data_IF_343636238060
#
_entry.id   IF_343636238060
#
_cell.length_a   1.000
_cell.length_b   1.000
_cell.length_c   1.000
_cell.angle_alpha   90.00
_cell.angle_beta   90.00
_cell.angle_gamma   90.00
#
_symmetry.space_group_name_H-M   'P 1'
#
loop_
_entity.id
_entity.type
_entity.pdbx_description
1 polymer ?
#
# COMPACT_ATOMS: atom_id res chain seq x y z
N UNK A 1 -90.53 -25.13 -8.78
CA UNK A 1 -88.78 -25.51 -7.59
C UNK A 1 -87.62 -25.72 -8.79
N UNK A 2 -88.02 -26.21 -9.96
CA UNK A 2 -86.88 -26.63 -10.75
C UNK A 2 -85.85 -25.30 -11.24
N UNK A 3 -86.90 -24.02 -11.73
CA UNK A 3 -85.67 -23.20 -11.99
C UNK A 3 -85.13 -22.36 -11.43
N UNK A 4 -85.36 -22.61 -9.78
CA UNK A 4 -84.19 -22.23 -9.00
C UNK A 4 -83.18 -22.83 -8.67
N UNK A 5 -83.66 -24.08 -8.49
CA UNK A 5 -82.26 -25.37 -8.50
C UNK A 5 -81.52 -25.48 -9.49
N UNK A 6 -81.79 -24.92 -10.79
CA UNK A 6 -81.30 -24.84 -11.87
C UNK A 6 -80.02 -23.79 -12.28
N UNK A 7 -81.20 -22.67 -11.73
CA UNK A 7 -80.14 -21.26 -11.55
C UNK A 7 -78.95 -21.29 -10.49
N UNK A 8 -78.51 -21.78 -9.06
CA UNK A 8 -77.81 -21.94 -8.13
C UNK A 8 -76.59 -23.20 -8.86
N UNK A 9 -77.54 -23.99 -9.66
CA UNK A 9 -76.16 -25.07 -10.50
C UNK A 9 -75.33 -24.40 -11.58
N UNK A 10 -75.93 -23.34 -12.00
CA UNK A 10 -75.16 -22.63 -13.17
C UNK A 10 -73.97 -21.79 -12.16
N UNK A 11 -74.66 -21.14 -11.19
CA UNK A 11 -73.65 -20.40 -10.38
C UNK A 11 -72.57 -21.28 -9.70
N UNK A 12 -72.77 -22.27 -9.37
CA UNK A 12 -71.93 -23.21 -8.75
C UNK A 12 -70.73 -23.71 -9.92
N UNK A 13 -71.71 -23.84 -10.82
CA UNK A 13 -70.13 -24.05 -12.02
C UNK A 13 -69.72 -22.82 -12.86
N UNK A 14 -69.94 -21.94 -12.57
CA UNK A 14 -69.79 -20.89 -13.45
C UNK A 14 -68.62 -20.26 -12.00
N UNK A 15 -68.79 -20.60 -10.81
CA UNK A 15 -67.87 -20.62 -9.51
C UNK A 15 -66.25 -21.68 -9.63
N UNK A 16 -66.88 -22.59 -9.87
CA UNK A 16 -65.78 -23.66 -10.39
C UNK A 16 -64.78 -23.43 -11.49
N UNK A 17 -65.71 -22.67 -12.31
CA UNK A 17 -64.68 -22.48 -13.74
C UNK A 17 -64.14 -21.58 -13.15
N UNK A 18 -64.17 -20.21 -12.87
CA UNK A 18 -63.42 -19.14 -12.17
C UNK A 18 -62.74 -19.48 -11.55
N UNK A 19 -62.70 -20.43 -10.68
CA UNK A 19 -61.72 -20.70 -9.47
C UNK A 19 -60.42 -21.77 -10.18
N UNK A 20 -61.24 -22.55 -10.82
CA UNK A 20 -59.88 -23.12 -12.27
C UNK A 20 -59.46 -22.53 -13.07
N UNK A 21 -59.95 -21.25 -13.51
CA UNK A 21 -59.04 -20.44 -14.33
C UNK A 21 -58.07 -19.58 -13.54
N UNK A 22 -58.37 -19.21 -12.39
CA UNK A 22 -57.30 -18.54 -11.35
C UNK A 22 -56.35 -19.31 -10.51
N UNK A 23 -56.54 -20.90 -11.00
CA UNK A 23 -55.69 -21.68 -10.33
C UNK A 23 -54.57 -22.29 -11.08
N UNK A 24 -55.15 -21.98 -12.73
CA UNK A 24 -54.33 -22.36 -13.80
C UNK A 24 -53.23 -21.31 -13.92
N UNK A 25 -53.61 -19.80 -13.33
CA UNK A 25 -52.74 -18.67 -13.93
C UNK A 25 -51.99 -18.43 -12.63
N UNK A 26 -52.28 -18.81 -11.48
CA UNK A 26 -51.49 -19.00 -10.42
C UNK A 26 -50.21 -20.07 -10.01
N UNK A 27 -50.02 -21.04 -11.05
CA UNK A 27 -49.89 -21.75 -12.00
C UNK A 27 -48.62 -21.44 -12.37
N UNK A 28 -48.98 -20.73 -13.73
CA UNK A 28 -48.51 -20.48 -14.49
C UNK A 28 -47.76 -19.40 -14.70
N UNK A 29 -47.71 -18.40 -13.63
CA UNK A 29 -46.78 -17.28 -12.91
C UNK A 29 -45.42 -17.64 -12.70
N UNK A 30 -45.36 -18.35 -11.83
CA UNK A 30 -43.98 -19.37 -11.06
C UNK A 30 -43.54 -20.18 -12.43
N UNK A 31 -43.96 -20.58 -13.26
CA UNK A 31 -43.42 -21.51 -14.51
C UNK A 31 -43.12 -20.28 -15.34
N UNK A 32 -43.44 -19.37 -15.77
CA UNK A 32 -42.77 -18.23 -16.15
C UNK A 32 -41.97 -17.49 -15.91
N UNK A 33 -42.07 -16.96 -14.12
CA UNK A 33 -41.03 -16.42 -13.32
C UNK A 33 -39.56 -17.25 -13.21
N UNK A 34 -39.82 -18.34 -13.08
CA UNK A 34 -38.65 -19.38 -12.63
C UNK A 34 -38.09 -19.53 -14.16
N UNK A 35 -39.29 -20.16 -15.28
CA UNK A 35 -38.42 -20.18 -16.62
C UNK A 35 -37.67 -19.05 -17.43
N UNK A 36 -38.17 -17.88 -16.89
CA UNK A 36 -37.21 -16.66 -17.37
C UNK A 36 -36.07 -17.05 -16.56
N UNK A 37 -35.97 -16.83 -15.07
CA UNK A 37 -35.10 -16.45 -14.51
C UNK A 37 -34.18 -17.63 -15.04
N UNK A 38 -34.52 -18.89 -15.25
CA UNK A 38 -33.08 -19.87 -15.72
C UNK A 38 -33.16 -19.68 -16.96
N UNK A 39 -33.73 -19.27 -18.08
CA UNK A 39 -32.96 -18.86 -19.02
C UNK A 39 -32.53 -17.81 -19.32
N UNK A 40 -32.81 -16.70 -18.62
CA UNK A 40 -31.05 -15.50 -18.16
C UNK A 40 -29.95 -15.80 -17.59
N UNK A 41 -30.27 -16.40 -16.39
CA UNK A 41 -29.25 -17.03 -15.99
C UNK A 41 -28.65 -17.86 -16.74
N UNK A 42 -29.26 -19.34 -17.73
CA UNK A 42 -28.33 -20.18 -18.31
C UNK A 42 -27.87 -19.70 -19.25
N UNK A 43 -28.32 -18.26 -19.76
CA UNK A 43 -27.50 -18.03 -20.61
C UNK A 43 -26.52 -17.27 -20.88
N UNK A 44 -26.37 -16.50 -19.31
CA UNK A 44 -24.80 -16.17 -18.96
C UNK A 44 -24.59 -17.22 -18.38
N UNK A 45 -24.70 -18.27 -17.91
CA UNK A 45 -24.12 -19.72 -17.60
C UNK A 45 -23.57 -20.51 -18.40
N UNK A 46 -24.22 -20.46 -19.64
CA UNK A 46 -23.74 -20.95 -20.86
C UNK A 46 -22.62 -20.66 -21.21
N UNK A 47 -22.51 -19.23 -21.18
CA UNK A 47 -21.14 -18.39 -21.47
C UNK A 47 -20.24 -18.24 -20.71
N UNK A 48 -20.18 -18.71 -19.60
CA UNK A 48 -19.67 -19.18 -18.36
C UNK A 48 -19.07 -20.24 -18.37
N UNK A 49 -19.61 -21.63 -18.90
CA UNK A 49 -19.68 -23.06 -18.35
C UNK A 49 -18.05 -23.69 -19.39
N UNK A 50 -17.92 -22.36 -20.11
CA UNK A 50 -16.29 -23.27 -21.14
C UNK A 50 -15.41 -22.59 -20.32
N UNK A 51 -15.22 -22.03 -19.01
CA UNK A 51 -14.37 -21.57 -18.06
C UNK A 51 -14.51 -22.37 -16.70
N UNK A 52 -15.98 -23.03 -16.43
CA UNK A 52 -15.84 -23.75 -14.93
C UNK A 52 -16.36 -24.72 -15.45
N UNK A 53 -15.11 -26.00 -14.90
CA UNK A 53 -15.51 -27.31 -14.75
C UNK A 53 -16.31 -27.51 -13.56
N UNK A 54 -17.52 -27.77 -13.46
CA UNK A 54 -18.05 -28.53 -12.11
C UNK A 54 -17.34 -29.25 -11.54
N UNK A 55 -17.59 -29.08 -10.45
CA UNK A 55 -16.74 -29.43 -8.72
C UNK A 55 -17.51 -30.56 -9.27
N UNK A 56 -16.58 -31.62 -8.25
CA UNK A 56 -17.31 -32.74 -8.06
C UNK A 56 -18.46 -32.71 -6.56
N UNK A 57 -17.89 -31.72 -6.30
CA UNK A 57 -18.57 -31.58 -4.96
C UNK A 57 -20.16 -30.91 -5.59
N UNK A 58 -20.16 -30.13 -6.53
CA UNK A 58 -21.24 -29.35 -6.87
C UNK A 58 -21.70 -30.21 -7.43
N UNK A 59 -21.18 -31.45 -8.23
CA UNK A 59 -22.40 -32.14 -8.83
C UNK A 59 -23.26 -33.36 -7.83
N UNK A 60 -22.30 -33.62 -6.97
CA UNK A 60 -22.54 -34.36 -5.43
C UNK A 60 -23.73 -33.16 -4.84
N UNK A 61 -23.79 -32.41 -4.52
CA UNK A 61 -24.73 -31.33 -3.63
C UNK A 61 -26.16 -30.98 -4.94
N UNK A 62 -25.93 -30.94 -6.28
CA UNK A 62 -27.11 -31.56 -7.15
C UNK A 62 -27.31 -32.33 -7.05
N UNK A 63 -26.81 -33.65 -7.27
CA UNK A 63 -27.79 -35.25 -7.24
C UNK A 63 -28.30 -35.18 -5.44
N UNK A 64 -27.36 -34.46 -4.81
CA UNK A 64 -28.40 -34.30 -3.64
C UNK A 64 -29.28 -33.57 -3.02
N UNK A 65 -29.40 -32.51 -3.80
CA UNK A 65 -30.30 -32.06 -4.04
C UNK A 65 -31.65 -32.53 -4.96
N UNK A 66 -31.49 -32.95 -5.73
CA UNK A 66 -32.75 -34.05 -6.78
C UNK A 66 -33.21 -34.61 -5.74
N UNK A 67 -32.20 -35.58 -5.16
CA UNK A 67 -33.09 -36.94 -4.30
C UNK A 67 -33.51 -36.09 -3.11
N UNK A 68 -33.03 -35.30 -2.54
CA UNK A 68 -33.66 -34.47 -1.27
C UNK A 68 -34.84 -34.10 -1.87
N UNK A 69 -35.35 -33.44 -3.02
CA UNK A 69 -36.57 -32.51 -3.53
C UNK A 69 -37.38 -33.76 -4.00
N UNK A 70 -37.02 -35.46 -4.07
CA UNK A 70 -37.65 -36.17 -4.29
C UNK A 70 -38.25 -36.85 -3.23
N UNK A 71 -37.34 -37.13 -2.26
CA UNK A 71 -37.85 -37.77 -0.78
C UNK A 71 -38.61 -37.01 -0.06
N UNK A 72 -38.37 -35.68 -0.59
CA UNK A 72 -39.46 -34.27 0.20
C UNK A 72 -41.05 -34.01 -0.56
N UNK A 73 -40.85 -34.63 -1.63
CA UNK A 73 -41.88 -35.02 -2.41
C UNK A 73 -42.61 -35.60 -2.38
N UNK A 74 -42.32 -37.05 -1.91
CA UNK A 74 -42.71 -38.44 -1.28
C UNK A 74 -43.58 -37.82 0.10
N UNK A 75 -42.61 -37.43 0.95
CA UNK A 75 -42.96 -37.21 2.27
C UNK A 75 -44.58 -36.24 2.42
N UNK A 76 -44.13 -35.49 1.49
CA UNK A 76 -45.48 -34.67 1.75
C UNK A 76 -46.75 -35.18 0.55
N UNK A 77 -46.56 -36.26 -0.04
CA UNK A 77 -47.39 -37.07 -0.82
C UNK A 77 -47.98 -37.83 0.38
N UNK A 78 -47.61 -38.10 1.03
CA UNK A 78 -47.49 -39.10 1.97
C UNK A 78 -48.17 -38.65 3.32
N UNK A 79 -48.26 -37.15 3.44
CA UNK A 79 -48.92 -36.58 4.37
C UNK A 79 -50.74 -36.06 4.13
N UNK A 80 -50.90 -36.15 2.64
CA UNK A 80 -52.31 -36.42 2.79
C UNK A 80 -53.07 -34.87 2.16
N UNK A 81 -52.27 -33.66 3.17
CA UNK A 81 -52.51 -32.52 3.45
C UNK A 81 -52.40 -31.00 1.86
N UNK A 82 -51.91 -31.69 0.88
CA UNK A 82 -51.77 -31.38 0.24
C UNK A 82 -51.86 -31.35 -1.39
N UNK A 83 -52.88 -31.07 -2.59
CA UNK A 83 -53.34 -31.29 -3.54
C UNK A 83 -51.99 -31.92 -4.17
N UNK A 84 -52.08 -33.43 -5.12
CA UNK A 84 -50.63 -34.07 -5.93
C UNK A 84 -50.02 -33.14 -6.66
N UNK A 85 -51.12 -31.94 -7.65
CA UNK A 85 -50.21 -31.84 -8.58
C UNK A 85 -49.79 -30.11 -7.98
N UNK A 86 -49.74 -29.95 -6.58
CA UNK A 86 -49.11 -28.43 -6.13
C UNK A 86 -47.80 -28.96 -5.58
N UNK A 87 -47.80 -30.23 -4.87
CA UNK A 87 -46.46 -31.12 -3.98
C UNK A 87 -44.89 -30.82 -5.37
N UNK A 88 -45.06 -30.93 -6.24
CA UNK A 88 -43.91 -30.99 -6.78
C UNK A 88 -43.43 -29.67 -7.10
N UNK A 89 -44.45 -28.36 -7.91
CA UNK A 89 -43.58 -26.99 -7.67
C UNK A 89 -42.87 -26.48 -6.34
N UNK A 90 -43.76 -26.56 -5.62
CA UNK A 90 -43.71 -26.45 -3.82
C UNK A 90 -41.81 -26.74 -3.38
N UNK A 91 -41.93 -28.24 -3.69
CA UNK A 91 -40.37 -29.06 -3.08
C UNK A 91 -39.21 -28.64 -4.35
N UNK A 92 -39.39 -28.19 -5.15
CA UNK A 92 -38.47 -27.67 -6.22
C UNK A 92 -38.12 -26.09 -5.86
N UNK A 93 -39.03 -25.16 -5.72
CA UNK A 93 -38.68 -23.84 -4.71
C UNK A 93 -38.01 -24.05 -3.89
N UNK A 94 -38.68 -24.79 -2.75
CA UNK A 94 -37.99 -25.03 -1.38
C UNK A 94 -36.48 -25.03 -1.30
N UNK A 95 -36.44 -26.37 -2.31
CA UNK A 95 -35.04 -27.25 -2.28
C UNK A 95 -34.27 -25.97 -3.28
N UNK A 96 -34.40 -25.14 -4.19
CA UNK A 96 -33.97 -24.10 -4.90
C UNK A 96 -33.41 -22.76 -3.98
N UNK A 97 -34.40 -22.58 -3.22
CA UNK A 97 -33.85 -21.06 -2.30
C UNK A 97 -33.32 -21.78 -1.39
N UNK A 98 -33.58 -23.40 -0.70
CA UNK A 98 -32.65 -23.58 0.02
C UNK A 98 -30.71 -23.63 -0.24
N UNK A 99 -30.47 -24.48 -1.77
CA UNK A 99 -29.12 -24.62 -2.45
C UNK A 99 -28.74 -23.26 -1.96
N UNK A 100 -29.77 -22.00 -2.91
CA UNK A 100 -28.50 -21.13 -2.98
C UNK A 100 -28.38 -20.43 -1.80
N UNK A 101 -29.27 -20.51 -0.35
CA UNK A 101 -28.91 -20.03 0.93
C UNK A 101 -27.14 -21.14 1.52
N UNK A 102 -27.08 -22.65 1.16
CA UNK A 102 -26.62 -22.90 1.34
C UNK A 102 -24.95 -22.75 0.49
N UNK A 103 -24.91 -22.50 -0.68
CA UNK A 103 -24.13 -22.42 -1.63
C UNK A 103 -23.54 -20.69 -1.32
N UNK A 104 -24.18 -20.00 -0.81
CA UNK A 104 -23.77 -18.48 -0.30
C UNK A 104 -23.13 -18.62 1.12
N UNK A 105 -23.57 -19.60 1.41
CA UNK A 105 -22.90 -20.07 3.66
C UNK A 105 -21.58 -20.23 2.97
N UNK A 106 -21.48 -21.55 2.64
CA UNK A 106 -20.51 -21.90 2.04
C UNK A 106 -19.24 -21.04 1.11
N UNK A 107 -19.67 -20.62 0.68
CA UNK A 107 -19.17 -19.16 0.19
C UNK A 107 -18.47 -18.53 0.89
N UNK A 108 -19.52 -17.76 2.20
CA UNK A 108 -19.01 -17.02 3.01
C UNK A 108 -18.19 -17.76 3.56
N UNK A 109 -17.92 -19.05 4.14
CA UNK A 109 -16.71 -19.80 4.77
C UNK A 109 -15.43 -20.16 4.45
N UNK A 110 -16.07 -20.51 3.27
CA UNK A 110 -14.33 -20.61 2.39
C UNK A 110 -13.42 -19.95 1.59
N UNK A 111 -14.54 -18.91 0.92
CA UNK A 111 -13.88 -17.79 -0.21
C UNK A 111 -13.88 -16.91 0.48
N UNK A 112 -14.52 -16.14 1.50
CA UNK A 112 -14.69 -14.70 1.82
C UNK A 112 -12.66 -14.74 3.08
N UNK A 113 -12.67 -16.13 3.64
CA UNK A 113 -11.32 -15.78 4.20
C UNK A 113 -10.04 -15.55 3.39
N UNK A 114 -10.17 -15.95 2.05
CA UNK A 114 -8.92 -15.67 1.06
C UNK A 114 -8.81 -14.37 0.68
N UNK A 115 -10.36 -14.04 0.54
CA UNK A 115 -10.38 -12.71 0.03
C UNK A 115 -9.76 -11.70 0.91
N UNK A 116 -10.59 -11.87 1.90
CA UNK A 116 -10.58 -10.87 3.35
C UNK A 116 -8.80 -10.84 3.44
N UNK A 117 -8.07 -11.83 3.55
CA UNK A 117 -6.27 -11.84 4.04
C UNK A 117 -5.85 -11.48 2.39
N UNK A 118 -6.12 -11.38 1.78
CA UNK A 118 -6.00 -10.91 -0.39
C UNK A 118 -5.61 -9.24 0.06
N UNK A 119 -6.90 -8.51 0.20
CA UNK A 119 -7.61 -7.57 0.53
C UNK A 119 -6.58 -6.51 1.35
N UNK A 120 -6.76 -7.37 2.72
CA UNK A 120 -5.44 -7.03 3.57
C UNK A 120 -4.38 -6.77 3.42
N UNK A 121 -3.58 -8.17 3.04
CA UNK A 121 -2.56 -7.50 2.31
C UNK A 121 -2.21 -6.45 1.24
N UNK A 122 -3.28 -6.13 0.77
CA UNK A 122 -2.62 -5.37 -0.42
C UNK A 122 -2.92 -3.89 0.02
N UNK A 123 -3.94 -3.71 1.38
CA UNK A 123 -3.53 -2.55 1.66
C UNK A 123 -2.52 -2.66 2.89
N UNK A 124 -2.28 -3.19 2.93
CA UNK A 124 -0.54 -3.49 4.08
C UNK A 124 0.45 -2.91 3.19
N UNK A 125 0.47 -4.07 1.69
CA UNK A 125 1.53 -3.73 0.50
C UNK A 125 1.53 -1.92 0.26
N UNK A 126 0.44 -1.22 0.39
CA UNK A 126 -0.02 0.06 -0.32
C UNK A 126 0.90 1.04 0.49
N UNK A 127 0.75 0.72 2.24
CA UNK A 127 1.22 1.28 3.20
C UNK A 127 2.58 1.13 3.13
N UNK A 128 3.40 0.23 3.23
CA UNK A 128 4.66 -0.05 3.46
C UNK A 128 5.07 0.49 1.89
N UNK A 129 4.94 0.61 0.60
CA UNK A 129 5.29 1.22 -0.42
C UNK A 129 4.87 2.69 0.12
N UNK A 130 4.09 3.54 0.35
CA UNK A 130 4.00 4.84 0.79
C UNK A 130 4.68 5.57 1.52
N UNK A 131 4.94 4.73 2.72
CA UNK A 131 6.43 4.77 3.86
C UNK A 131 7.65 4.89 2.89
N UNK A 132 7.77 4.05 2.10
CA UNK A 132 8.71 3.45 1.06
C UNK A 132 9.31 4.88 0.04
N UNK A 133 8.30 5.49 -0.03
CA UNK A 133 7.82 6.82 -0.92
C UNK A 133 8.51 7.93 -0.19
N UNK A 134 8.05 7.92 0.61
CA UNK A 134 8.62 8.99 1.81
C UNK A 134 10.27 8.69 2.23
N UNK A 135 10.10 7.98 2.56
CA UNK A 135 12.26 7.35 2.85
C UNK A 135 12.51 8.15 1.54
N UNK A 136 12.31 7.91 0.75
CA UNK A 136 13.20 7.56 -0.99
C UNK A 136 13.20 9.19 -0.67
N UNK A 137 12.08 10.18 -0.53
CA UNK A 137 12.02 11.26 -0.29
C UNK A 137 12.95 11.94 0.39
N UNK A 138 12.95 11.51 1.67
CA UNK A 138 13.75 12.64 2.70
C UNK A 138 15.01 11.62 2.67
N UNK A 139 15.78 10.71 1.80
CA UNK A 139 16.78 10.39 1.34
C UNK A 139 17.52 11.16 0.62
N UNK A 140 16.96 11.17 -0.44
CA UNK A 140 16.97 12.48 -1.91
C UNK A 140 17.18 13.86 -1.15
N UNK A 141 16.36 14.48 -0.08
CA UNK A 141 16.26 15.73 0.71
C UNK A 141 17.91 15.76 1.28
N UNK A 142 18.09 14.43 2.08
CA UNK A 142 19.41 14.67 2.79
C UNK A 142 20.48 14.39 1.78
N UNK A 143 20.80 13.78 0.55
CA UNK A 143 21.40 13.89 -0.08
C UNK A 143 21.64 15.08 -0.94
N UNK A 144 20.44 15.79 -1.13
CA UNK A 144 21.16 17.18 -1.45
C UNK A 144 21.40 18.17 -0.45
N UNK A 145 20.96 18.06 1.11
CA UNK A 145 22.01 18.95 1.74
C UNK A 145 23.24 18.52 1.80
N UNK A 146 23.60 17.43 2.17
CA UNK A 146 25.60 16.78 2.01
C UNK A 146 25.65 17.78 1.03
N UNK A 147 25.13 17.53 -0.44
CA UNK A 147 26.05 17.99 -1.66
C UNK A 147 26.03 19.70 -1.26
N UNK A 148 25.02 20.36 -0.69
CA UNK A 148 25.50 21.40 -0.22
C UNK A 148 26.57 21.62 0.19
N UNK A 149 26.15 20.99 1.54
CA UNK A 149 26.96 21.35 2.52
C UNK A 149 29.19 20.83 2.03
N UNK A 150 29.31 19.74 1.30
CA UNK A 150 30.25 19.20 0.41
C UNK A 150 30.87 20.28 0.11
N UNK A 151 30.01 20.98 -0.95
CA UNK A 151 30.14 22.29 -2.11
C UNK A 151 30.70 23.53 -1.09
N UNK A 152 30.45 23.34 -0.24
CA UNK A 152 30.66 24.87 0.86
C UNK A 152 31.86 24.70 1.59
N UNK A 153 31.75 23.17 2.15
CA UNK A 153 33.34 22.60 2.51
C UNK A 153 34.44 23.11 1.21
N UNK A 154 33.86 22.52 0.06
CA UNK A 154 35.27 22.49 -0.82
C UNK A 154 35.86 24.34 -1.15
N UNK A 155 34.83 24.86 -0.95
CA UNK A 155 34.63 26.49 -1.34
C UNK A 155 35.43 27.32 -0.05
N UNK A 156 35.26 27.16 1.17
CA UNK A 156 35.98 27.18 2.06
C UNK A 156 37.35 26.94 2.65
N UNK A 157 37.77 25.66 1.93
CA UNK A 157 38.77 24.61 1.83
C UNK A 157 39.84 25.79 0.76
N UNK A 158 39.26 26.19 -0.25
CA UNK A 158 39.67 26.87 -1.57
C UNK A 158 40.39 28.36 -0.76
N UNK A 159 38.99 28.94 -0.12
CA UNK A 159 39.60 30.60 0.52
C UNK A 159 40.51 29.97 1.06
N UNK A 160 41.04 28.80 2.10
CA UNK A 160 41.97 28.80 3.18
C UNK A 160 43.45 28.49 2.66
N UNK A 161 43.09 27.95 1.41
CA UNK A 161 44.51 27.72 0.20
C UNK A 161 44.75 28.49 0.30
N UNK A 162 43.85 29.78 -0.54
CA UNK A 162 44.96 31.05 -1.03
C UNK A 162 45.12 31.99 -0.22
N UNK A 163 44.69 32.08 0.97
CA UNK A 163 45.43 32.92 2.18
C UNK A 163 46.36 32.18 2.65
N UNK A 164 46.52 30.85 2.63
CA UNK A 164 47.42 30.04 2.96
C UNK A 164 49.00 30.07 2.16
N UNK A 165 48.28 30.63 0.76
CA UNK A 165 49.27 30.36 -0.55
C UNK A 165 49.59 32.26 -0.68
N UNK A 166 48.75 33.33 0.32
CA UNK A 166 49.36 34.70 0.67
C UNK A 166 50.38 34.63 1.44
N UNK A 167 50.03 34.34 2.58
CA UNK A 167 51.18 34.02 3.71
C UNK A 167 52.03 33.80 3.15
N UNK A 168 52.40 32.18 2.67
CA UNK A 168 53.57 32.04 2.53
C UNK A 168 54.37 32.88 1.30
N UNK A 169 53.68 33.53 0.40
CA UNK A 169 54.52 34.54 -0.38
C UNK A 169 54.62 35.60 0.33
N UNK A 170 54.25 36.29 1.56
CA UNK A 170 54.41 37.36 2.00
C UNK A 170 56.23 36.78 3.21
N UNK A 171 55.81 35.36 3.60
CA UNK A 171 57.08 35.22 4.16
C UNK A 171 58.23 34.65 3.15
N UNK A 172 58.25 34.27 1.92
CA UNK A 172 59.48 34.37 1.23
C UNK A 172 59.97 35.40 0.41
N UNK A 173 58.98 36.63 -0.04
CA UNK A 173 59.29 37.83 -0.35
C UNK A 173 59.63 38.96 0.96
N UNK A 174 60.22 38.56 1.63
CA UNK A 174 60.77 39.29 2.53
C UNK A 174 62.25 39.27 3.27
N UNK A 175 62.82 40.44 3.87
CA UNK A 175 64.38 40.37 3.91
C UNK A 175 64.68 38.99 4.99
N UNK A 176 63.44 39.33 5.70
CA UNK A 176 64.09 38.21 6.97
C UNK A 176 62.52 37.31 7.90
N UNK A 177 62.32 36.09 6.84
CA UNK A 177 61.72 35.36 6.85
C UNK A 177 61.88 34.36 8.25
N UNK A 178 62.70 34.18 8.78
CA UNK A 178 62.67 33.89 10.48
C UNK A 178 61.80 34.99 11.51
N UNK A 179 62.03 36.55 11.56
CA UNK A 179 61.23 36.98 12.30
C UNK A 179 59.66 37.04 11.72
N UNK A 180 59.34 36.88 10.56
CA UNK A 180 58.03 36.74 10.24
C UNK A 180 57.59 35.47 10.69
N UNK A 181 58.10 34.58 10.79
CA UNK A 181 57.92 32.32 11.14
C UNK A 181 57.60 32.88 12.47
N UNK A 182 58.62 33.56 13.25
CA UNK A 182 58.08 34.05 14.55
C UNK A 182 56.68 34.59 15.21
N UNK A 183 56.96 35.78 14.52
CA UNK A 183 55.84 36.84 14.62
C UNK A 183 54.51 35.85 14.53
N UNK A 184 54.13 34.91 12.95
CA UNK A 184 53.22 34.04 12.91
C UNK A 184 53.28 33.44 14.07
N UNK A 185 53.65 32.46 14.40
CA UNK A 185 53.82 31.52 15.61
C UNK A 185 53.52 32.23 16.61
N UNK A 186 53.75 33.30 17.59
CA UNK A 186 53.12 34.13 18.44
C UNK A 186 51.44 34.58 18.19
N UNK A 187 51.48 35.28 16.99
CA UNK A 187 50.28 35.49 16.47
C UNK A 187 49.40 34.35 16.81
N UNK A 188 49.69 33.38 16.69
CA UNK A 188 48.87 31.78 16.20
C UNK A 188 48.72 31.28 17.48
N UNK A 189 49.60 31.74 18.52
CA UNK A 189 49.34 31.53 19.88
C UNK A 189 48.82 32.41 20.72
N UNK A 190 48.94 33.66 20.32
CA UNK A 190 47.99 34.63 21.10
C UNK A 190 46.05 34.18 20.16
N UNK A 191 46.00 33.75 19.38
CA UNK A 191 44.89 33.17 18.46
C UNK A 191 43.80 32.29 19.16
N UNK A 192 44.86 30.90 19.64
CA UNK A 192 44.32 29.62 20.22
C UNK A 192 43.50 29.52 21.49
N UNK A 193 43.14 30.72 22.18
CA UNK A 193 42.06 31.28 23.14
C UNK A 193 40.97 32.03 22.68
N UNK A 194 40.96 32.59 21.76
CA UNK A 194 39.94 33.33 21.13
C UNK A 194 38.70 33.05 20.20
N UNK A 195 37.28 33.15 21.25
CA UNK A 195 36.13 32.64 20.18
C UNK A 195 36.28 33.53 18.77
N UNK A 196 34.71 32.67 18.28
CA UNK A 196 35.17 32.99 16.91
C UNK A 196 34.28 34.41 16.69
N UNK A 197 34.00 35.17 17.14
CA UNK A 197 32.99 36.13 18.15
C UNK A 197 34.35 37.59 17.58
N UNK A 198 35.30 37.25 18.79
CA UNK A 198 36.62 37.96 19.36
C UNK A 198 37.26 38.06 17.86
N UNK A 199 38.03 36.88 17.06
CA UNK A 199 38.21 36.43 16.02
C UNK A 199 37.72 37.76 14.75
N UNK A 200 36.69 37.41 14.78
CA UNK A 200 35.29 38.21 13.93
C UNK A 200 35.83 39.96 14.52
N UNK A 201 35.79 40.70 15.63
CA UNK A 201 35.73 42.01 16.28
C UNK A 201 37.14 42.88 15.89
N UNK A 202 38.09 41.73 16.02
CA UNK A 202 39.64 41.79 15.60
C UNK A 202 39.96 42.01 14.37
N UNK A 203 39.10 41.74 13.40
CA UNK A 203 39.18 41.82 12.18
C UNK A 203 38.50 42.36 11.74
N UNK A 204 37.61 43.61 11.81
CA UNK A 204 37.05 44.30 11.53
C UNK A 204 37.87 45.63 11.93
N UNK A 205 38.30 45.81 13.53
CA UNK A 205 39.13 46.68 13.77
C UNK A 205 40.47 46.86 12.94
N UNK A 206 40.74 45.64 12.49
CA UNK A 206 42.18 46.05 12.17
C UNK A 206 41.77 45.90 10.49
N UNK A 207 40.89 45.73 9.67
CA UNK A 207 40.19 46.12 8.42
C UNK A 207 40.27 47.65 8.41
N UNK A 208 39.50 48.38 9.40
CA UNK A 208 39.13 49.77 9.68
C UNK A 208 40.42 50.37 9.67
N UNK A 209 41.25 50.03 9.93
CA UNK A 209 42.81 50.79 10.33
C UNK A 209 43.02 50.69 8.79
N UNK A 210 42.87 52.08 8.11
CA UNK A 210 42.95 52.77 6.55
C UNK A 210 44.07 52.67 6.20
N UNK A 211 45.31 52.20 6.92
CA UNK A 211 46.86 52.65 6.59
C UNK A 211 47.62 51.45 6.44
N UNK A 212 48.25 51.40 5.32
CA UNK A 212 49.28 50.46 5.10
C UNK A 212 50.95 50.71 5.68
N UNK A 213 50.55 51.04 6.87
CA UNK A 213 51.61 50.69 7.76
C UNK A 213 51.55 49.42 8.48
N UNK A 214 52.88 48.46 8.14
CA UNK A 214 52.80 47.54 8.82
C UNK A 214 52.47 46.34 8.37
N UNK A 215 53.64 45.40 7.34
CA UNK A 215 53.60 43.71 7.52
C UNK A 215 53.34 42.92 8.73
N UNK A 216 53.65 43.03 9.49
CA UNK A 216 52.92 42.69 10.74
C UNK A 216 50.97 42.47 10.85
N UNK A 217 50.48 44.01 10.41
CA UNK A 217 48.88 44.34 10.32
C UNK A 217 48.39 42.91 9.39
N UNK A 218 48.75 42.81 7.92
CA UNK A 218 48.79 41.87 6.60
C UNK A 218 48.63 40.66 7.55
N UNK A 219 50.29 40.16 7.96
CA UNK A 219 50.66 38.83 9.14
C UNK A 219 49.24 38.22 9.80
N UNK A 220 49.00 39.34 10.23
CA UNK A 220 47.64 39.21 11.61
C UNK A 220 46.63 39.26 11.22
N UNK A 221 46.08 39.29 10.14
CA UNK A 221 44.94 39.50 9.43
C UNK A 221 44.79 38.20 8.86
N UNK A 222 45.78 37.71 8.24
CA UNK A 222 45.67 36.52 7.23
C UNK A 222 45.63 35.72 8.20
N UNK A 223 46.60 35.42 9.89
CA UNK A 223 46.37 34.54 10.66
C UNK A 223 45.20 34.31 11.18
N UNK A 224 44.13 35.50 11.39
CA UNK A 224 43.10 35.76 11.74
C UNK A 224 42.24 34.91 11.14
N UNK A 225 42.01 35.20 10.01
CA UNK A 225 41.19 34.57 9.04
C UNK A 225 41.46 33.11 8.39
N UNK A 226 42.68 32.58 8.74
CA UNK A 226 42.66 31.33 8.76
C UNK A 226 41.99 30.51 9.98
N UNK A 227 42.66 30.98 10.98
CA UNK A 227 41.74 30.71 11.84
C UNK A 227 40.37 30.93 12.12
N UNK A 228 39.59 31.14 12.04
CA UNK A 228 38.07 32.06 11.34
C UNK A 228 37.39 30.54 10.91
N UNK A 229 38.28 30.63 9.60
CA UNK A 229 38.08 29.41 8.14
C UNK A 229 38.32 27.73 8.62
N UNK A 230 39.45 27.56 9.81
CA UNK A 230 39.52 26.37 10.47
C UNK A 230 38.59 25.73 11.54
N UNK A 231 38.01 26.67 11.74
CA UNK A 231 36.99 26.65 13.03
C UNK A 231 35.26 26.45 12.22
N UNK A 232 35.14 27.12 11.37
CA UNK A 232 33.96 26.87 9.92
C UNK A 232 34.33 25.49 9.29
N UNK A 233 35.70 25.08 8.81
CA UNK A 233 35.60 24.05 8.34
C UNK A 233 35.29 22.90 9.32
N UNK A 234 35.93 22.98 10.49
CA UNK A 234 35.44 21.81 11.44
C UNK A 234 33.83 21.86 11.79
N UNK A 235 32.97 22.82 12.08
CA UNK A 235 31.91 22.91 11.75
C UNK A 235 31.39 22.05 10.41
N UNK A 236 31.49 22.64 9.41
CA UNK A 236 30.94 21.53 8.60
C UNK A 236 31.20 20.62 8.28
N UNK A 237 32.52 20.02 8.73
CA UNK A 237 32.91 18.65 8.78
C UNK A 237 32.32 18.02 9.66
N UNK A 238 32.11 18.44 10.57
CA UNK A 238 31.43 17.84 11.82
C UNK A 238 29.58 17.78 11.14
N UNK A 239 29.19 18.20 10.44
CA UNK A 239 27.45 18.33 10.04
C UNK A 239 27.66 17.87 8.92
N UNK A 240 28.97 17.35 7.95
CA UNK A 240 28.79 16.36 6.55
C UNK A 240 28.79 15.28 7.42
N UNK A 241 29.80 14.76 8.45
CA UNK A 241 29.50 13.89 9.11
C UNK A 241 28.36 13.38 9.60
N UNK A 242 27.33 13.82 10.47
CA UNK A 242 26.16 14.19 10.85
C UNK A 242 25.16 13.41 9.55
N UNK A 243 25.35 14.22 8.46
CA UNK A 243 24.88 13.94 7.78
C UNK A 243 24.60 12.55 6.63
N UNK A 244 26.04 12.74 6.55
CA UNK A 244 26.53 11.08 6.40
C UNK A 244 26.22 10.02 7.08
N UNK A 245 25.90 9.90 8.14
CA UNK A 245 25.31 9.06 8.85
C UNK A 245 24.17 8.36 9.05
N UNK A 246 23.04 9.98 8.95
CA UNK A 246 21.89 10.18 8.61
C UNK A 246 21.26 8.85 7.53
N UNK A 247 21.92 9.77 6.00
CA UNK A 247 21.71 9.02 4.75
C UNK A 247 21.93 7.60 5.20
N UNK A 248 23.10 7.29 5.65
CA UNK A 248 23.06 5.56 5.66
C UNK A 248 21.92 5.33 6.68
N UNK A 249 21.37 5.43 7.83
CA UNK A 249 20.73 4.89 8.23
C UNK A 249 19.30 4.71 7.55
N UNK A 250 19.02 5.82 6.91
CA UNK A 250 17.74 6.13 6.05
C UNK A 250 17.70 4.82 4.87
N UNK A 251 19.23 4.52 4.03
CA UNK A 251 19.78 3.83 3.20
C UNK A 251 19.19 2.16 3.78
N UNK A 252 19.45 2.07 5.36
CA UNK A 252 19.35 0.68 5.70
C UNK A 252 17.74 0.46 5.66
N UNK A 253 17.14 1.82 6.44
CA UNK A 253 15.63 1.44 6.15
C UNK A 253 14.73 1.14 5.04
N UNK A 254 15.33 1.53 4.17
CA UNK A 254 14.90 1.50 2.52
C UNK A 254 15.04 0.10 2.02
N UNK A 255 16.27 -0.55 2.69
CA UNK A 255 16.28 -1.44 1.47
C UNK A 255 15.56 -2.90 2.71
N UNK A 256 15.20 -2.74 4.37
CA UNK A 256 14.35 -3.74 5.33
C UNK A 256 12.99 -3.01 4.60
N UNK A 257 12.55 -1.80 4.28
CA UNK A 257 11.40 -1.61 3.54
C UNK A 257 10.95 -2.34 2.32
N UNK A 258 12.13 -1.76 1.58
CA UNK A 258 11.87 -3.22 0.01
C UNK A 258 12.07 -4.58 0.35
N UNK A 259 12.85 -4.94 1.02
CA UNK A 259 12.69 -6.77 1.48
C UNK A 259 10.92 -6.70 2.33
N UNK A 260 10.24 -5.88 2.77
CA UNK A 260 9.00 -6.43 3.57
C UNK A 260 8.28 -6.69 2.14
N UNK A 261 8.62 -5.12 1.48
CA UNK A 261 7.28 -5.47 -0.24
C UNK A 261 7.66 -7.05 -0.52
N UNK A 262 8.85 -6.87 -0.93
CA UNK A 262 9.17 -8.74 -1.63
C UNK A 262 8.15 -9.78 -0.87
N UNK A 263 8.45 -9.40 0.18
CA UNK A 263 7.93 -10.73 1.60
C UNK A 263 6.03 -10.53 1.05
N UNK A 264 5.40 -9.64 1.32
CA UNK A 264 4.68 -9.32 1.12
C UNK A 264 3.77 -9.70 -0.62
N UNK A 265 5.08 -9.57 -1.10
CA UNK A 265 4.17 -9.59 -2.76
C UNK A 265 4.09 -11.25 -2.90
N UNK A 266 5.60 -12.06 -2.13
CA UNK A 266 5.22 -13.63 -1.89
C UNK A 266 4.14 -14.00 -1.32
N UNK A 267 3.67 -13.60 -0.41
CA UNK A 267 2.63 -13.68 -0.06
C UNK A 267 1.40 -13.96 -0.27
N UNK A 268 1.27 -12.40 -1.16
CA UNK A 268 -0.28 -11.99 -1.71
C UNK A 268 -0.23 -13.02 -3.03
N UNK A 269 1.05 -13.36 -3.57
CA UNK A 269 1.17 -14.57 -4.93
C UNK A 269 0.40 -15.99 -4.25
N UNK A 270 1.37 -16.33 -2.85
CA UNK A 270 1.08 -17.43 -2.44
C UNK A 270 -0.49 -17.75 -2.26
N UNK A 271 -1.00 -16.21 -1.57
CA UNK A 271 -2.92 -16.78 -1.33
C UNK A 271 -3.48 -16.40 -2.33
N UNK A 272 -3.03 -15.72 -3.65
CA UNK A 272 -3.63 -15.78 -4.95
C UNK A 272 -3.83 -17.08 -5.66
N UNK A 273 -1.96 -17.94 -5.67
CA UNK A 273 -2.04 -19.18 -6.35
C UNK A 273 -3.12 -20.56 -5.66
N UNK A 274 -2.94 -20.10 -4.36
CA UNK A 274 -3.96 -20.81 -3.54
C UNK A 274 -5.56 -20.71 -3.64
N UNK A 275 -5.78 -19.37 -3.72
CA UNK A 275 -7.27 -19.31 -4.13
C UNK A 275 -7.57 -19.39 -5.59
N UNK A 276 -6.71 -19.41 -7.04
CA UNK A 276 -6.53 -20.35 -7.99
C UNK A 276 -6.91 -21.55 -8.21
N UNK A 277 -5.85 -22.49 -7.20
CA UNK A 277 -5.96 -23.96 -6.92
C UNK A 277 -7.60 -24.09 -6.45
N UNK A 278 -7.75 -23.46 -5.25
CA UNK A 278 -9.29 -23.40 -4.90
C UNK A 278 -10.55 -23.50 -5.68
N UNK A 279 -9.97 -22.55 -6.96
CA UNK A 279 -11.07 -22.14 -7.85
C UNK A 279 -11.35 -23.19 -8.62
N UNK A 280 -9.57 -23.71 -9.27
CA UNK A 280 -9.62 -24.82 -10.21
C UNK A 280 -9.68 -26.27 -9.58
N UNK A 281 -9.93 -26.50 -8.72
CA UNK A 281 -10.59 -27.52 -8.28
C UNK A 281 -8.97 -28.74 -7.99
N UNK A 282 -7.51 -27.50 -7.81
CA UNK A 282 -6.48 -28.97 -7.73
C UNK A 282 -5.85 -28.48 -6.40
N UNK A 283 -6.71 -29.05 -5.36
CA UNK A 283 -6.99 -29.42 -4.36
C UNK A 283 -7.17 -30.89 -4.19
N UNK A 284 -5.86 -32.12 -3.74
CA UNK A 284 -5.82 -32.60 -3.04
C UNK A 284 -6.37 -32.72 -2.37
N UNK A 285 -7.68 -33.28 -1.50
CA UNK A 285 -7.65 -32.98 -0.22
C UNK A 285 -7.27 -34.54 0.46
N UNK A 286 -5.70 -34.39 0.76
CA UNK A 286 -5.69 -35.65 1.87
C UNK A 286 -6.02 -35.10 2.96
#
# INVERSE_FOLDING_TARGET
MDDLAEGIFFIILAGAIIYGIIMLIVLLIPFIVSGTIIYFEGKAFKSQLGKYQLTSTSKLTLTAIGVGSICFTAILSLTGHYPPYMIVPFSVVVFLTLSIATLCLWGAIKLYPFQKNIRTLRKGQKRVQDELAEISRKLTNQRRAHSRLSNKFASELEKRERIEGQLREFCMNSDHPRAIISLKEKIEGEVKGLNLEEIGSRLVTLRNLHTPKERREAIELCVLELEKLSIKNYDVHKRVEECSQKIERLSLEKEEKEGMISNVNNLIREQEDALQAFRSQRIVLN
#
